data_IF_116759214134
#
_entry.id   IF_116759214134
#
_cell.length_a   1.000
_cell.length_b   1.000
_cell.length_c   1.000
_cell.angle_alpha   90.00
_cell.angle_beta   90.00
_cell.angle_gamma   90.00
#
_symmetry.space_group_name_H-M   'P 1'
#
loop_
_entity.id
_entity.type
_entity.pdbx_description
1 polymer ?
#
# COMPACT_ATOMS: atom_id res chain seq x y z
N UNK A 1 -12.03 10.44 27.69
CA UNK A 1 -12.55 10.28 26.33
C UNK A 1 -11.35 9.53 25.55
N UNK A 2 -11.13 8.37 25.12
CA UNK A 2 -9.80 7.90 24.50
C UNK A 2 -9.94 8.71 23.43
N UNK A 3 -9.07 9.33 22.66
CA UNK A 3 -9.21 10.49 21.49
C UNK A 3 -8.73 8.63 19.82
N UNK A 4 -10.04 8.62 19.72
CA UNK A 4 -9.95 7.72 18.35
C UNK A 4 -9.03 8.06 17.24
N UNK A 5 -7.99 7.54 16.81
CA UNK A 5 -7.06 8.27 15.66
C UNK A 5 -7.84 7.41 14.41
N UNK A 6 -7.88 7.82 13.44
CA UNK A 6 -8.13 7.47 12.10
C UNK A 6 -6.83 6.28 11.67
N UNK A 7 -7.66 5.20 11.63
CA UNK A 7 -6.32 4.28 11.43
C UNK A 7 -6.13 4.69 9.94
N UNK A 8 -4.81 5.05 9.74
CA UNK A 8 -4.60 5.11 8.13
C UNK A 8 -3.95 3.91 7.68
N UNK A 9 -4.45 2.97 6.83
CA UNK A 9 -4.07 2.03 6.19
C UNK A 9 -2.68 2.28 5.54
N UNK A 10 -1.37 1.12 5.60
CA UNK A 10 -0.39 1.43 5.05
C UNK A 10 -0.39 1.46 3.40
N UNK A 11 -1.54 0.49 3.49
CA UNK A 11 -1.73 0.74 1.34
C UNK A 11 -1.91 1.83 0.91
N UNK A 12 -2.49 2.96 1.99
CA UNK A 12 -2.97 4.60 1.24
C UNK A 12 -1.51 5.17 1.29
N UNK A 13 -0.82 4.59 2.61
CA UNK A 13 0.50 5.62 2.75
C UNK A 13 1.21 5.71 1.34
N UNK A 14 1.82 4.02 0.69
CA UNK A 14 2.32 3.78 -0.07
C UNK A 14 1.67 4.19 -1.85
N UNK A 15 0.72 4.26 -1.50
CA UNK A 15 -0.20 4.81 -2.62
C UNK A 15 0.10 6.37 -2.77
N UNK A 16 -0.18 7.16 -1.63
CA UNK A 16 -0.38 8.75 -1.70
C UNK A 16 0.85 9.53 -1.78
N UNK A 17 1.77 8.35 -1.14
CA UNK A 17 3.12 9.04 -0.26
C UNK A 17 4.18 8.71 -1.23
N UNK A 18 4.05 7.52 -2.02
CA UNK A 18 5.52 7.01 -2.56
C UNK A 18 4.90 6.83 -4.19
N UNK A 19 3.99 5.61 -4.30
CA UNK A 19 3.56 5.67 -6.05
C UNK A 19 2.96 6.47 -6.15
N UNK A 20 2.30 7.59 -6.23
CA UNK A 20 1.81 8.68 -6.69
C UNK A 20 2.86 9.98 -7.20
N UNK A 21 3.45 10.40 -6.20
CA UNK A 21 5.02 11.08 -6.15
C UNK A 21 5.38 10.66 -7.49
N UNK A 22 6.02 9.09 -7.40
CA UNK A 22 7.05 8.82 -7.83
C UNK A 22 6.53 8.01 -9.89
N UNK A 23 5.14 8.22 -9.71
CA UNK A 23 4.41 8.15 -11.22
C UNK A 23 4.52 6.31 -11.25
N UNK A 24 4.88 5.45 -10.52
CA UNK A 24 4.81 4.10 -10.43
C UNK A 24 3.53 3.30 -10.47
N UNK A 25 3.36 2.49 -11.10
CA UNK A 25 2.17 1.38 -10.68
C UNK A 25 2.16 0.37 -10.16
N UNK A 26 1.28 -0.08 -9.32
CA UNK A 26 1.95 -1.51 -8.61
C UNK A 26 1.88 -2.61 -9.02
N UNK A 27 2.01 -2.77 -10.17
CA UNK A 27 2.87 -3.81 -11.09
C UNK A 27 4.20 -3.62 -11.53
N UNK A 28 4.50 -2.13 -11.67
CA UNK A 28 6.32 -1.63 -11.48
C UNK A 28 6.62 -1.92 -10.46
N UNK A 29 6.20 -1.35 -9.26
CA UNK A 29 6.64 -1.57 -7.96
C UNK A 29 6.99 -3.12 -7.86
N UNK A 30 5.66 -3.82 -7.84
CA UNK A 30 6.13 -5.56 -7.22
C UNK A 30 6.88 -5.82 -8.06
N UNK A 31 7.22 -5.73 -9.39
CA UNK A 31 8.37 -6.44 -10.21
C UNK A 31 9.57 -5.80 -9.91
N UNK A 32 10.13 -4.47 -9.38
CA UNK A 32 11.13 -4.10 -8.87
C UNK A 32 11.55 -4.62 -7.41
N UNK A 33 10.56 -5.05 -6.64
CA UNK A 33 11.02 -5.09 -5.46
C UNK A 33 10.97 -7.19 -5.21
N UNK A 34 10.97 -7.69 -6.36
CA UNK A 34 10.29 -9.03 -6.91
C UNK A 34 9.13 -9.92 -6.20
N UNK A 35 8.16 -9.56 -6.16
CA UNK A 35 6.67 -10.12 -5.63
C UNK A 35 5.65 -9.80 -6.75
N UNK A 36 4.68 -10.60 -6.08
CA UNK A 36 3.36 -10.50 -7.23
C UNK A 36 2.71 -9.40 -7.20
N UNK A 37 2.12 -8.81 -8.34
CA UNK A 37 1.52 -7.43 -7.96
C UNK A 37 0.53 -7.78 -7.99
N UNK A 38 -0.36 -9.17 -7.38
CA UNK A 38 -1.45 -8.86 -6.70
C UNK A 38 -1.33 -8.57 -4.95
N UNK A 39 0.09 -8.97 -4.81
CA UNK A 39 0.23 -8.48 -3.65
C UNK A 39 0.19 -6.96 -3.04
N UNK A 40 0.89 -6.23 -4.47
CA UNK A 40 0.84 -5.04 -3.96
C UNK A 40 -0.58 -4.16 -4.43
N UNK A 41 -0.93 -4.85 -5.17
CA UNK A 41 -2.51 -4.44 -5.67
C UNK A 41 -3.22 -4.37 -4.52
N UNK A 42 -3.30 -5.90 -3.46
CA UNK A 42 -4.23 -6.06 -2.30
C UNK A 42 -3.34 -5.32 -1.05
N UNK A 43 -2.55 -4.81 -1.24
CA UNK A 43 -1.70 -3.86 0.02
C UNK A 43 -2.66 -2.28 -0.30
N UNK A 44 -2.90 -2.42 -1.66
CA UNK A 44 -2.89 -0.68 -2.24
C UNK A 44 -4.31 -0.54 -2.18
N UNK A 45 -5.52 -1.66 -2.57
CA UNK A 45 -6.68 -1.54 -2.95
C UNK A 45 -7.75 -2.70 -1.27
N UNK A 46 -7.03 -3.14 -0.52
CA UNK A 46 -7.75 -3.41 0.62
C UNK A 46 -7.25 -3.37 1.84
N UNK A 47 -7.91 -2.99 3.10
CA UNK A 47 -8.37 -3.32 4.30
C UNK A 47 -7.15 -4.58 5.07
N UNK A 48 -7.00 -5.24 4.64
CA UNK A 48 -5.65 -6.27 4.96
C UNK A 48 -4.59 -6.23 5.49
N UNK A 49 -4.33 -6.20 7.00
CA UNK A 49 -3.10 -6.06 7.42
C UNK A 49 -2.12 -7.20 6.59
N UNK A 50 -0.84 -6.69 6.79
CA UNK A 50 0.28 -7.32 6.06
C UNK A 50 0.85 -8.21 7.16
N UNK A 51 0.38 -9.44 6.49
CA UNK A 51 0.74 -10.81 7.07
C UNK A 51 2.63 -11.04 6.97
N UNK A 52 3.40 -11.31 8.25
CA UNK A 52 4.50 -11.11 7.35
C UNK A 52 4.71 -12.71 6.91
#
# INVERSE_FOLDING_TARGET
MAKLFEEIHPGEILRKDFMKPLGISARQLAADIGVSPSRISKLVDSHHPITA
#
